data_IF_476450909246
#
_entry.id   IF_476450909246
#
_cell.length_a   1.000
_cell.length_b   1.000
_cell.length_c   1.000
_cell.angle_alpha   90.00
_cell.angle_beta   90.00
_cell.angle_gamma   90.00
#
_symmetry.space_group_name_H-M   'P 1'
#
loop_
_entity.id
_entity.type
_entity.pdbx_description
1 polymer ?
#
# COMPACT_ATOMS: atom_id res chain seq x y z
N UNK A 1 14.24 7.04 13.63
CA UNK A 1 12.43 7.56 13.04
C UNK A 1 11.86 6.01 12.60
N UNK A 2 10.74 5.82 11.94
CA UNK A 2 10.33 4.12 12.21
C UNK A 2 9.35 4.48 11.00
N UNK A 3 8.96 3.41 10.94
CA UNK A 3 8.14 3.16 9.19
C UNK A 3 6.90 2.45 9.98
N UNK A 4 5.35 3.24 9.14
CA UNK A 4 4.43 2.73 9.64
C UNK A 4 3.60 2.77 8.58
N UNK A 5 2.29 1.60 8.96
CA UNK A 5 1.46 2.20 7.84
C UNK A 5 0.05 2.18 8.47
N UNK A 6 -1.00 3.05 8.17
CA UNK A 6 -2.21 3.29 8.36
C UNK A 6 -3.35 2.87 7.44
N UNK A 7 -3.73 1.76 7.87
CA UNK A 7 -5.06 1.80 6.64
C UNK A 7 -6.20 2.59 6.80
N UNK A 8 -6.96 2.39 5.63
CA UNK A 8 -8.05 3.43 5.37
C UNK A 8 -9.11 2.74 4.82
N UNK A 9 -9.01 1.52 4.79
CA UNK A 9 -9.81 0.56 3.87
C UNK A 9 -9.72 0.77 2.95
N UNK A 10 -10.24 -0.38 1.64
CA UNK A 10 -10.62 -1.22 0.73
C UNK A 10 -8.64 -0.94 0.25
N UNK A 11 -8.22 -0.14 -0.95
CA UNK A 11 -7.15 -0.35 -0.99
C UNK A 11 -6.13 0.71 -0.58
N UNK A 12 -6.48 1.58 0.19
CA UNK A 12 -6.58 3.27 0.65
C UNK A 12 -5.20 2.30 1.58
N UNK A 13 -3.84 3.45 1.96
CA UNK A 13 -3.33 3.30 2.68
C UNK A 13 -2.61 4.98 2.91
N UNK A 14 -1.81 5.28 3.63
CA UNK A 14 -1.09 6.43 4.79
C UNK A 14 0.21 5.24 5.03
N UNK A 15 1.32 5.64 4.39
CA UNK A 15 2.61 4.84 4.57
C UNK A 15 3.55 6.06 4.90
N UNK A 16 3.93 6.08 6.28
CA UNK A 16 4.93 6.96 7.20
C UNK A 16 6.40 6.71 7.33
N UNK A 17 7.34 7.49 6.22
CA UNK A 17 8.35 7.02 6.52
C UNK A 17 9.17 7.80 6.89
N UNK A 18 9.39 7.85 8.70
CA UNK A 18 9.58 8.51 9.16
C UNK A 18 8.74 10.00 9.30
N UNK A 19 9.06 11.55 8.74
CA UNK A 19 8.07 12.11 8.52
C UNK A 19 7.77 12.63 6.62
N UNK A 20 8.11 11.79 6.11
CA UNK A 20 7.48 11.68 4.46
C UNK A 20 6.36 10.77 4.85
N UNK A 21 5.04 11.56 4.38
CA UNK A 21 4.17 11.04 4.34
C UNK A 21 3.81 10.41 2.85
N UNK A 22 3.17 9.03 2.45
CA UNK A 22 2.31 8.62 1.27
C UNK A 22 1.56 8.43 1.57
N UNK A 23 0.58 8.63 0.49
CA UNK A 23 -0.85 8.39 0.38
C UNK A 23 -1.11 7.00 -0.77
N UNK A 24 -1.99 6.38 -0.67
CA UNK A 24 -1.38 5.45 -1.36
C UNK A 24 -3.39 5.03 -1.93
N UNK A 25 -3.47 5.50 -2.96
CA UNK A 25 -5.06 4.94 -2.96
C UNK A 25 -6.57 5.18 -2.57
N UNK A 26 -6.30 6.27 -1.84
CA UNK A 26 -7.25 6.95 -0.76
C UNK A 26 -9.18 6.46 -1.43
N UNK A 27 -9.55 5.84 -0.35
CA UNK A 27 -11.23 6.14 -0.18
C UNK A 27 -11.57 6.98 1.21
N UNK A 28 -11.99 7.65 1.01
CA UNK A 28 -11.87 8.39 2.30
C UNK A 28 -13.43 9.03 2.89
N UNK A 29 -14.27 9.57 1.81
CA UNK A 29 -15.19 10.08 1.64
C UNK A 29 -16.20 9.53 0.49
N UNK A 30 -17.91 9.37 0.85
CA UNK A 30 -18.68 9.78 -0.17
C UNK A 30 -18.70 7.86 -0.64
N UNK A 31 -19.83 7.90 -1.78
CA UNK A 31 -20.25 6.23 -2.10
C UNK A 31 -19.05 5.88 -3.14
N UNK A 32 -18.73 4.56 -3.38
CA UNK A 32 -17.68 4.12 -4.41
C UNK A 32 -18.88 3.78 -5.49
N UNK A 33 -19.01 3.95 -6.55
CA UNK A 33 -19.84 3.56 -7.99
C UNK A 33 -18.79 3.21 -9.00
N UNK A 34 -19.52 2.02 -9.52
CA UNK A 34 -18.93 1.48 -10.29
C UNK A 34 -19.34 1.92 -11.80
N UNK A 35 -19.74 2.15 -12.72
CA UNK A 35 -20.65 2.19 -14.24
C UNK A 35 -21.00 0.66 -14.36
N UNK A 36 -22.20 0.79 -14.60
CA UNK A 36 -23.25 1.84 -15.49
C UNK A 36 -24.12 2.56 -13.88
N UNK A 37 -23.41 2.85 -13.04
CA UNK A 37 -23.56 3.09 -11.79
C UNK A 37 -24.15 2.51 -10.50
N UNK A 38 -25.16 2.72 -9.51
CA UNK A 38 -25.05 2.12 -7.74
C UNK A 38 -25.91 0.81 -7.69
N UNK A 39 -26.96 0.39 -8.80
CA UNK A 39 -27.59 -0.49 -9.13
C UNK A 39 -26.00 -1.84 -9.70
N UNK A 40 -25.69 -1.10 -10.02
CA UNK A 40 -24.71 -2.50 -10.62
C UNK A 40 -23.21 -2.79 -9.71
N UNK A 41 -22.63 -1.90 -9.04
CA UNK A 41 -21.56 -1.89 -7.74
C UNK A 41 -21.57 -0.59 -7.70
N UNK A 42 -21.81 -0.70 -6.03
CA UNK A 42 -21.93 0.25 -5.06
C UNK A 42 -20.90 0.23 -3.63
N UNK A 43 -20.50 0.62 -3.01
CA UNK A 43 -19.80 0.62 -1.82
C UNK A 43 -19.70 2.38 -0.98
N UNK A 44 -19.76 1.62 -0.04
CA UNK A 44 -20.04 2.66 1.36
C UNK A 44 -19.18 2.52 2.48
N UNK A 45 -18.26 2.99 2.69
CA UNK A 45 -17.32 3.19 4.04
C UNK A 45 -18.44 3.58 5.41
N UNK A 46 -17.92 2.54 6.46
CA UNK A 46 -18.65 2.34 8.10
C UNK A 46 -18.26 3.59 8.10
N UNK A 47 -17.43 4.37 8.11
CA UNK A 47 -17.25 5.90 8.63
C UNK A 47 -16.52 6.69 7.63
N UNK A 48 -16.66 7.77 7.37
CA UNK A 48 -15.72 8.91 5.99
C UNK A 48 -14.55 9.42 7.26
N UNK A 49 -13.39 9.83 6.78
CA UNK A 49 -12.32 10.13 7.05
C UNK A 49 -12.21 11.40 6.68
N UNK A 50 -11.61 12.54 7.12
CA UNK A 50 -10.75 13.68 6.59
C UNK A 50 -9.37 13.35 5.95
N UNK A 51 -8.57 13.81 5.09
CA UNK A 51 -8.00 13.81 4.25
C UNK A 51 -6.65 13.87 5.81
N UNK A 52 -5.72 12.95 5.46
CA UNK A 52 -4.54 12.67 6.40
C UNK A 52 -3.37 13.88 6.15
N UNK A 53 -3.75 15.03 5.77
CA UNK A 53 -2.82 16.18 5.74
C UNK A 53 -1.58 16.17 6.75
N UNK A 54 -0.50 16.95 6.42
CA UNK A 54 -0.05 16.82 4.99
C UNK A 54 0.21 15.43 4.31
N UNK A 55 0.08 15.61 2.94
CA UNK A 55 0.78 14.63 1.91
C UNK A 55 1.54 14.95 1.00
N UNK A 56 2.77 14.31 1.57
CA UNK A 56 3.61 14.48 0.33
C UNK A 56 4.00 13.91 -0.79
N UNK A 57 3.17 12.74 -0.74
CA UNK A 57 3.19 11.87 -2.22
C UNK A 57 1.47 11.01 -2.39
N UNK A 58 1.69 11.47 -3.26
CA UNK A 58 -0.15 10.21 -3.59
C UNK A 58 0.36 9.64 -4.76
N UNK A 59 0.36 8.48 -4.22
CA UNK A 59 0.45 7.32 -4.93
C UNK A 59 -0.75 6.18 -5.59
N UNK A 60 -0.77 6.22 -6.89
CA UNK A 60 -2.06 5.63 -7.49
C UNK A 60 -1.44 4.16 -8.34
N UNK A 61 -2.47 3.49 -7.68
CA UNK A 61 -2.16 2.04 -8.45
C UNK A 61 -2.89 1.92 -10.14
N UNK A 62 -3.94 2.37 -10.09
CA UNK A 62 -4.86 2.27 -11.29
C UNK A 62 -5.82 3.41 -11.34
N UNK A 63 -6.62 3.65 -12.17
CA UNK A 63 -7.18 4.80 -13.04
C UNK A 63 -8.92 4.11 -12.19
N UNK A 64 -9.36 3.26 -11.96
CA UNK A 64 -10.69 3.12 -11.97
C UNK A 64 -10.71 3.20 -10.00
N UNK A 65 -12.52 3.68 -9.76
CA UNK A 65 -12.86 4.55 -9.14
C UNK A 65 -12.45 4.06 -7.70
N UNK A 66 -12.13 2.74 -7.33
CA UNK A 66 -11.78 2.52 -6.27
C UNK A 66 -10.01 2.68 -5.73
N UNK A 67 -9.51 3.06 -6.51
CA UNK A 67 -8.14 3.54 -6.53
C UNK A 67 -7.88 4.85 -7.01
N UNK A 68 -8.59 5.13 -7.71
CA UNK A 68 -8.71 6.82 -8.09
C UNK A 68 -10.01 7.73 -7.71
N UNK A 69 -10.48 7.39 -6.41
CA UNK A 69 -11.54 7.71 -5.82
C UNK A 69 -11.76 9.50 -5.99
N UNK A 70 -12.66 10.02 -6.92
CA UNK A 70 -12.46 11.46 -7.13
C UNK A 70 -12.81 12.09 -6.50
N UNK A 71 -13.77 11.79 -5.15
CA UNK A 71 -14.29 12.78 -4.17
C UNK A 71 -13.43 12.70 -3.17
N UNK A 72 -12.65 11.50 -2.91
CA UNK A 72 -11.37 11.43 -2.20
C UNK A 72 -9.94 12.58 -2.35
N UNK A 73 -9.88 12.46 -3.58
CA UNK A 73 -9.06 12.83 -4.33
C UNK A 73 -8.98 14.24 -4.17
N UNK A 74 -10.54 14.78 -4.24
CA UNK A 74 -10.54 16.58 -4.09
C UNK A 74 -10.22 17.08 -2.72
N UNK A 75 -10.23 16.32 -1.35
CA UNK A 75 -9.83 16.55 -0.96
C UNK A 75 -8.47 16.98 -0.21
N UNK A 76 -7.78 16.71 -1.69
CA UNK A 76 -6.20 17.41 -1.56
C UNK A 76 -5.61 18.44 -2.64
N UNK A 77 -4.71 18.83 -1.74
CA UNK A 77 -4.39 20.33 -2.46
C UNK A 77 -4.29 19.50 -4.32
N UNK A 78 -4.84 20.60 -4.97
CA UNK A 78 -4.07 19.79 -6.33
C UNK A 78 -2.66 20.27 -6.65
N UNK A 79 -1.68 20.80 -6.10
CA UNK A 79 -0.47 21.24 -6.03
C UNK A 79 0.00 19.62 -5.35
N UNK A 80 -0.68 18.41 -4.92
CA UNK A 80 0.41 17.66 -3.93
C UNK A 80 0.83 16.35 -5.40
N UNK A 81 2.31 16.22 -5.28
CA UNK A 81 2.58 15.47 -6.39
C UNK A 81 2.00 13.72 -6.43
N UNK A 82 2.08 13.68 -7.55
CA UNK A 82 1.17 12.21 -8.30
C UNK A 82 1.98 11.36 -8.59
N UNK A 83 1.91 10.34 -8.47
CA UNK A 83 2.89 9.42 -8.65
C UNK A 83 2.09 7.77 -9.36
N UNK A 84 1.54 7.34 -10.20
CA UNK A 84 0.98 6.24 -10.95
C UNK A 84 1.43 5.40 -11.89
N UNK A 85 0.31 4.64 -12.32
CA UNK A 85 0.11 4.39 -13.35
C UNK A 85 -0.69 4.71 -14.58
N UNK A 86 0.16 4.62 -15.73
CA UNK A 86 -0.76 6.30 -17.08
C UNK A 86 -2.11 6.31 -16.86
N UNK A 87 -3.24 5.02 -16.55
CA UNK A 87 -4.45 5.57 -16.21
C UNK A 87 -4.98 6.02 -15.25
N UNK A 88 -3.92 6.11 -14.20
CA UNK A 88 -4.42 6.70 -13.21
C UNK A 88 -3.83 8.52 -13.26
N UNK A 89 -2.84 8.66 -13.47
CA UNK A 89 -2.38 9.86 -13.83
C UNK A 89 -3.27 10.82 -14.96
N UNK A 90 -3.44 10.11 -15.96
CA UNK A 90 -4.64 10.47 -16.66
C UNK A 90 -5.92 11.14 -16.04
N UNK A 91 -6.75 9.98 -15.38
CA UNK A 91 -7.52 10.43 -14.39
C UNK A 91 -7.09 11.11 -13.39
N UNK A 92 -5.92 11.75 -12.45
CA UNK A 92 -5.55 12.82 -11.33
C UNK A 92 -5.38 13.75 -12.22
N UNK A 93 -5.39 13.88 -13.51
CA UNK A 93 -4.89 15.40 -14.29
C UNK A 93 -6.55 15.53 -14.97
N UNK A 94 -7.61 14.77 -15.27
CA UNK A 94 -8.79 14.78 -14.98
C UNK A 94 -9.30 15.70 -14.21
N UNK A 95 -8.88 15.37 -12.82
CA UNK A 95 -9.08 15.87 -11.27
C UNK A 95 -8.41 17.50 -11.22
N UNK A 96 -7.90 17.98 -11.81
CA UNK A 96 -7.03 19.06 -11.40
C UNK A 96 -5.71 18.70 -11.14
N UNK A 97 -5.12 17.89 -10.61
CA UNK A 97 -3.33 18.01 -10.30
C UNK A 97 -2.90 18.17 -11.22
N UNK A 98 -1.46 18.88 -10.78
CA UNK A 98 -0.38 19.63 -11.38
C UNK A 98 0.71 18.97 -11.73
N UNK A 99 0.60 18.13 -10.40
CA UNK A 99 2.28 17.70 -10.59
C UNK A 99 2.43 16.60 -10.65
N UNK A 100 2.42 15.54 -11.92
CA UNK A 100 2.03 14.39 -12.48
C UNK A 100 3.08 13.81 -13.21
N UNK A 101 3.37 12.32 -12.66
CA UNK A 101 4.75 11.64 -12.82
C UNK A 101 3.80 9.94 -13.48
N UNK A 102 3.62 9.99 -14.79
CA UNK A 102 3.46 8.39 -14.93
C UNK A 102 4.48 7.23 -14.91
N UNK A 103 3.98 6.49 -14.36
CA UNK A 103 5.11 5.35 -14.51
C UNK A 103 4.93 3.95 -15.32
N UNK A 104 5.52 3.59 -16.25
CA UNK A 104 5.24 2.29 -16.72
C UNK A 104 5.52 1.19 -15.78
N UNK A 105 5.53 -0.10 -16.13
CA UNK A 105 6.15 -1.35 -15.41
C UNK A 105 7.92 -1.22 -15.85
N UNK A 106 8.62 -1.53 -14.55
CA UNK A 106 10.10 -1.50 -14.10
C UNK A 106 10.77 0.08 -14.02
N UNK A 107 9.80 1.22 -14.49
CA UNK A 107 10.35 2.31 -14.09
C UNK A 107 10.39 2.82 -13.01
N UNK A 108 11.30 3.67 -12.50
CA UNK A 108 11.36 4.27 -11.22
C UNK A 108 11.17 5.85 -10.77
N UNK A 109 10.88 6.24 -9.78
CA UNK A 109 10.56 7.64 -9.42
C UNK A 109 11.30 7.86 -8.05
N UNK A 110 11.79 8.67 -8.31
CA UNK A 110 12.73 9.58 -6.86
C UNK A 110 11.58 10.67 -6.22
N UNK A 111 11.41 10.42 -4.75
CA UNK A 111 10.56 11.46 -4.13
C UNK A 111 10.86 11.55 -3.07
N UNK A 112 12.45 12.74 -2.90
CA UNK A 112 12.99 12.94 -1.57
C UNK A 112 13.92 11.74 -1.44
N UNK A 113 14.01 11.07 -0.25
CA UNK A 113 14.71 9.49 -0.16
C UNK A 113 13.86 8.84 -0.74
N UNK A 114 12.65 8.58 -0.87
CA UNK A 114 12.11 7.34 -1.19
C UNK A 114 12.20 7.20 -2.44
N UNK A 115 12.40 6.17 -3.25
CA UNK A 115 12.65 5.64 -4.05
C UNK A 115 11.28 4.68 -4.55
N UNK A 116 10.34 4.96 -5.65
CA UNK A 116 9.69 4.15 -5.72
C UNK A 116 9.75 3.19 -7.27
N UNK A 117 9.75 1.96 -6.97
CA UNK A 117 9.74 1.64 -8.64
C UNK A 117 8.29 0.64 -8.68
N UNK A 118 7.83 0.88 -10.55
CA UNK A 118 6.25 0.30 -10.54
C UNK A 118 7.40 -1.10 -11.09
N UNK A 119 5.88 -2.17 -10.35
CA UNK A 119 5.85 -3.20 -11.10
C UNK A 119 4.38 -3.85 -11.89
N UNK A 120 4.98 -4.59 -12.81
CA UNK A 120 3.25 -5.71 -13.41
C UNK A 120 2.52 -5.79 -11.71
N UNK A 121 1.01 -5.03 -12.00
CA UNK A 121 0.09 -5.66 -11.50
C UNK A 121 -0.74 -6.74 -11.95
N UNK A 122 -2.00 -6.60 -11.49
CA UNK A 122 -2.82 -7.86 -12.23
C UNK A 122 -3.23 -7.04 -13.39
N UNK A 123 -3.77 -8.29 -14.47
CA UNK A 123 -3.94 -8.14 -15.33
C UNK A 123 -5.70 -8.17 -15.14
N UNK A 124 -6.15 -6.69 -14.71
CA UNK A 124 -7.55 -6.30 -14.54
C UNK A 124 -7.79 -5.12 -15.57
N UNK A 125 -9.11 -4.97 -15.52
CA UNK A 125 -9.58 -4.21 -16.70
C UNK A 125 -8.99 -2.68 -16.74
N UNK A 126 -8.13 -2.14 -16.54
CA UNK A 126 -6.96 -0.69 -16.52
C UNK A 126 -5.61 -1.85 -16.12
N UNK A 127 -4.26 -1.58 -17.17
CA UNK A 127 -3.21 -1.29 -16.18
C UNK A 127 -2.73 -0.88 -15.02
N UNK A 128 -2.54 -2.23 -14.41
CA UNK A 128 -1.87 -1.84 -12.82
C UNK A 128 -0.56 -1.70 -12.39
N UNK A 129 -0.01 -0.99 -11.57
CA UNK A 129 1.47 -0.89 -11.17
C UNK A 129 1.12 -1.31 -9.49
N UNK A 130 1.60 -2.87 -8.95
CA UNK A 130 2.31 -2.87 -7.90
C UNK A 130 3.32 -2.06 -7.77
N UNK A 131 3.80 -1.37 -6.28
CA UNK A 131 5.07 -0.70 -6.29
C UNK A 131 5.77 -1.05 -5.45
N UNK A 132 7.21 -1.09 -5.85
CA UNK A 132 8.17 -1.00 -4.36
C UNK A 132 8.71 0.27 -3.80
N UNK A 133 8.47 0.59 -2.39
CA UNK A 133 9.38 1.07 -1.93
C UNK A 133 10.08 1.21 -0.96
N UNK A 134 11.50 2.04 -1.65
CA UNK A 134 12.54 1.58 -0.72
C UNK A 134 13.19 3.31 -0.33
N UNK A 135 13.15 2.64 1.12
CA UNK A 135 13.17 4.19 2.10
C UNK A 135 14.40 3.93 2.84
N UNK A 136 15.49 5.17 3.61
CA UNK A 136 16.29 4.29 4.87
C UNK A 136 15.43 3.71 6.04
N UNK A 137 14.36 4.39 6.19
CA UNK A 137 13.29 3.78 6.91
C UNK A 137 12.84 2.39 6.91
N UNK A 138 12.29 2.00 5.22
CA UNK A 138 12.22 0.70 4.96
C UNK A 138 11.91 0.88 4.18
N UNK A 139 11.84 -0.66 3.73
CA UNK A 139 11.14 -1.50 2.27
C UNK A 139 9.46 -1.79 2.98
N UNK A 140 8.93 -1.64 1.45
CA UNK A 140 7.20 -2.13 1.24
C UNK A 140 7.10 -2.34 -0.31
N UNK A 141 6.55 -3.61 -0.16
CA UNK A 141 5.59 -3.87 -1.49
C UNK A 141 4.50 -3.88 -1.78
N UNK A 142 3.63 -3.08 -2.15
CA UNK A 142 1.91 -2.70 -2.13
C UNK A 142 1.66 -3.46 -3.62
N UNK A 143 0.61 -4.36 -3.88
CA UNK A 143 -0.25 -4.48 -5.08
C UNK A 143 -1.52 -4.75 -4.32
N UNK A 144 -2.41 -4.80 -5.14
CA UNK A 144 -3.57 -4.63 -4.67
C UNK A 144 -4.67 -5.59 -5.19
N UNK A 145 -4.49 -6.29 -5.85
CA UNK A 145 -4.69 -7.85 -5.97
C UNK A 145 -4.43 -9.16 -6.33
N UNK A 146 -3.53 -9.08 -5.28
CA UNK A 146 -2.71 -10.53 -5.52
C UNK A 146 -2.04 -11.02 -6.51
N UNK A 147 -0.78 -10.37 -7.47
CA UNK A 147 0.14 -10.11 -8.54
C UNK A 147 1.82 -10.11 -7.70
N UNK A 148 2.59 -11.00 -8.46
CA UNK A 148 4.05 -11.12 -8.53
C UNK A 148 4.35 -10.76 -9.53
N UNK A 149 5.29 -9.40 -9.76
CA UNK A 149 5.94 -9.18 -11.22
C UNK A 149 7.33 -10.30 -10.79
N UNK A 150 7.63 -11.18 -11.84
CA UNK A 150 8.35 -12.20 -11.86
C UNK A 150 10.10 -11.71 -12.00
N UNK A 151 10.23 -10.58 -12.27
CA UNK A 151 11.16 -9.42 -12.97
C UNK A 151 11.71 -8.86 -11.33
N UNK A 152 10.78 -8.86 -10.65
CA UNK A 152 11.20 -8.07 -9.21
C UNK A 152 12.17 -9.20 -8.46
N UNK A 153 13.29 -8.62 -8.03
CA UNK A 153 14.32 -9.24 -7.74
C UNK A 153 14.12 -9.89 -6.27
N UNK A 154 14.71 -11.02 -5.58
CA UNK A 154 14.51 -11.59 -4.36
C UNK A 154 15.48 -10.26 -3.47
N UNK A 155 14.80 -9.91 -2.35
CA UNK A 155 14.94 -9.31 -1.62
C UNK A 155 14.19 -9.33 -0.24
N UNK A 156 14.99 -8.99 1.06
CA UNK A 156 13.74 -8.81 2.06
C UNK A 156 13.78 -7.38 2.15
N UNK A 157 12.04 -7.87 3.20
CA UNK A 157 11.18 -6.47 3.16
C UNK A 157 10.81 -6.51 4.43
N UNK A 158 10.45 -5.13 4.67
CA UNK A 158 9.78 -4.82 6.43
C UNK A 158 8.62 -5.36 6.32
N UNK A 159 7.47 -4.81 5.07
CA UNK A 159 6.71 -5.66 4.77
C UNK A 159 6.15 -5.79 3.42
N UNK A 160 4.84 -6.37 3.26
CA UNK A 160 3.94 -6.38 2.09
C UNK A 160 2.59 -6.17 2.16
N UNK A 161 2.08 -5.46 1.67
CA UNK A 161 0.78 -4.83 1.62
C UNK A 161 -0.22 -5.83 0.79
N UNK A 162 -1.01 -6.31 1.05
CA UNK A 162 -1.01 -7.68 -0.35
C UNK A 162 -3.02 -8.04 0.29
N UNK A 163 -3.91 -8.46 -0.56
CA UNK A 163 -4.83 -9.42 -0.55
C UNK A 163 -4.55 -10.66 -0.05
N UNK A 164 -5.30 -11.06 1.01
CA UNK A 164 -4.43 -12.99 1.31
C UNK A 164 -6.12 -13.75 1.19
N UNK A 165 -6.74 -12.95 0.31
CA UNK A 165 -8.32 -14.30 0.21
C UNK A 165 -8.42 -13.79 -2.00
N UNK A 166 -8.80 -14.73 -2.71
CA UNK A 166 -9.01 -14.68 -3.71
C UNK A 166 -10.63 -14.20 -3.98
N UNK A 167 -10.69 -13.41 -4.76
CA UNK A 167 -12.04 -12.86 -5.12
C UNK A 167 -12.38 -12.77 -6.73
N UNK A 168 -13.33 -13.08 -6.82
CA UNK A 168 -13.66 -13.99 -8.44
C UNK A 168 -15.20 -13.40 -8.91
N UNK A 169 -15.17 -13.81 -9.75
CA UNK A 169 -16.62 -13.75 -10.79
C UNK A 169 -17.03 -15.37 -11.25
N UNK A 170 -18.61 -15.99 -11.32
CA UNK A 170 -18.27 -17.09 -12.06
C UNK A 170 -17.83 -17.02 -13.31
N UNK A 171 -17.25 -18.09 -14.07
CA UNK A 171 -17.01 -17.81 -15.84
C UNK A 171 -15.78 -17.43 -16.05
N UNK A 172 -15.59 -16.07 -15.21
CA UNK A 172 -14.37 -15.20 -15.37
C UNK A 172 -13.41 -15.73 -14.48
N UNK A 173 -13.70 -15.83 -13.54
CA UNK A 173 -12.70 -16.58 -12.80
C UNK A 173 -12.13 -15.50 -11.47
N UNK A 174 -11.05 -15.47 -10.97
CA UNK A 174 -10.55 -14.84 -9.72
C UNK A 174 -9.92 -13.57 -10.40
N UNK A 175 -10.24 -12.32 -9.89
CA UNK A 175 -9.41 -11.13 -10.41
C UNK A 175 -8.68 -10.42 -8.81
N UNK A 176 -9.20 -10.79 -8.21
CA UNK A 176 -7.94 -10.84 -7.07
C UNK A 176 -7.22 -12.30 -6.80
N UNK A 177 -6.14 -12.84 -6.48
CA UNK A 177 -5.60 -14.21 -5.62
C UNK A 177 -4.66 -14.04 -4.87
N UNK A 178 -5.04 -13.20 -3.90
CA UNK A 178 -3.89 -12.95 -2.89
C UNK A 178 -4.07 -14.46 -1.97
N UNK A 179 -4.67 -15.47 -2.13
CA UNK A 179 -4.28 -16.62 -0.97
C UNK A 179 -3.53 -17.40 -2.06
N UNK A 180 -3.47 -17.08 -3.95
CA UNK A 180 -2.74 -18.22 -4.82
C UNK A 180 -1.44 -17.46 -4.59
N UNK A 181 -0.94 -16.25 -4.47
CA UNK A 181 -0.16 -15.52 -4.58
C UNK A 181 0.64 -15.01 -3.61
N UNK A 182 0.36 -15.07 -2.23
CA UNK A 182 1.15 -14.70 -0.75
C UNK A 182 2.14 -15.55 -0.30
N UNK A 183 1.84 -17.53 -1.18
CA UNK A 183 3.18 -18.33 -0.90
C UNK A 183 4.12 -17.46 -1.67
N UNK A 184 4.16 -17.13 -2.57
CA UNK A 184 5.24 -16.48 -3.67
C UNK A 184 5.49 -15.03 -3.44
N UNK A 185 4.88 -14.34 -2.90
CA UNK A 185 5.06 -12.61 -2.60
C UNK A 185 6.21 -13.43 -1.37
N UNK A 186 5.51 -14.10 -0.07
CA UNK A 186 6.49 -14.40 0.66
C UNK A 186 8.03 -14.98 0.75
N UNK A 187 8.05 -15.91 -0.54
CA UNK A 187 9.16 -16.66 -0.60
C UNK A 187 10.06 -15.54 -1.42
N UNK A 188 9.59 -14.86 -2.37
CA UNK A 188 10.14 -13.65 -2.78
C UNK A 188 10.74 -12.38 -2.40
N UNK A 189 10.24 -11.98 -1.14
CA UNK A 189 10.63 -10.88 -0.49
C UNK A 189 10.90 -11.28 1.16
N UNK A 190 10.34 -12.37 1.41
CA UNK A 190 11.13 -12.90 3.14
C UNK A 190 10.21 -11.58 4.06
N UNK A 191 9.30 -10.77 3.81
CA UNK A 191 8.65 -10.02 4.43
C UNK A 191 8.65 -10.24 6.08
N UNK A 192 8.76 -8.82 7.04
CA UNK A 192 8.77 -9.48 8.43
C UNK A 192 7.17 -9.10 8.50
N UNK A 193 6.25 -8.18 8.23
CA UNK A 193 5.06 -8.11 8.35
C UNK A 193 3.71 -8.29 6.82
N UNK A 194 2.99 -9.22 6.82
CA UNK A 194 1.99 -9.11 6.05
C UNK A 194 0.90 -8.32 6.67
N UNK A 195 0.35 -7.27 5.92
CA UNK A 195 -0.56 -6.42 6.15
C UNK A 195 -1.96 -6.85 4.57
N UNK A 196 -3.07 -7.10 5.48
CA UNK A 196 -4.21 -7.54 4.88
C UNK A 196 -4.43 -6.68 4.00
N UNK A 197 -4.97 -6.05 2.67
CA UNK A 197 -5.79 -5.39 1.79
C UNK A 197 -6.51 -5.56 1.38
N UNK A 198 -7.19 -4.72 0.55
CA UNK A 198 -8.09 -4.92 -0.51
C UNK A 198 -10.16 -5.32 -0.26
N UNK A 199 -9.51 -6.49 0.84
CA UNK A 199 -10.46 -7.00 1.50
C UNK A 199 -11.42 -6.45 2.79
N UNK A 200 -10.79 -5.72 3.22
CA UNK A 200 -10.48 -5.38 5.17
C UNK A 200 -11.10 -3.93 4.83
N UNK A 201 -11.54 -3.68 5.86
CA UNK A 201 -12.25 -1.99 6.72
C UNK A 201 -13.43 -2.31 6.67
N UNK A 202 -14.65 -3.27 7.07
CA UNK A 202 -15.62 -3.27 7.10
C UNK A 202 -16.52 -2.51 6.29
N UNK A 203 -16.25 -2.40 5.03
CA UNK A 203 -16.83 -1.36 3.36
C UNK A 203 -18.03 -2.60 3.11
N UNK A 204 -19.20 -1.80 3.23
CA UNK A 204 -20.26 -2.39 2.88
C UNK A 204 -20.64 -2.21 1.16
N UNK A 205 -20.54 -3.78 0.24
CA UNK A 205 -20.75 -3.78 -0.68
C UNK A 205 -22.12 -4.12 -1.19
N UNK A 206 -22.98 -3.45 -2.01
CA UNK A 206 -24.42 -3.87 -2.72
C UNK A 206 -24.31 -3.68 -4.45
N UNK A 207 -25.14 -3.87 -4.87
CA UNK A 207 -25.34 -4.07 -6.58
C UNK A 207 -25.80 -5.44 -6.59
N UNK A 208 -25.69 -5.48 -8.35
CA UNK A 208 -26.43 -6.87 -8.94
C UNK A 208 -24.80 -7.51 -8.72
N UNK A 209 -23.56 -6.82 -9.51
CA UNK A 209 -22.15 -7.49 -9.51
C UNK A 209 -22.20 -8.12 -7.67
N UNK A 210 -22.39 -7.58 -7.23
CA UNK A 210 -22.00 -8.13 -5.33
C UNK A 210 -22.56 -9.07 -5.15
N UNK A 211 -23.60 -9.51 -5.80
CA UNK A 211 -24.28 -10.91 -5.85
C UNK A 211 -23.33 -12.45 -6.30
N UNK A 212 -22.51 -11.47 -7.48
CA UNK A 212 -22.06 -13.07 -8.11
C UNK A 212 -20.47 -13.13 -7.73
N UNK A 213 -20.29 -12.08 -6.80
CA UNK A 213 -18.86 -12.20 -6.31
C UNK A 213 -18.62 -13.17 -5.64
N UNK A 214 -17.33 -13.99 -5.37
CA UNK A 214 -17.29 -15.45 -4.78
C UNK A 214 -16.36 -14.74 -3.99
N UNK A 215 -15.71 -15.46 -3.16
CA UNK A 215 -14.71 -15.40 -1.98
C UNK A 215 -13.64 -16.32 -1.27
N UNK A 216 -13.01 -16.87 -1.97
CA UNK A 216 -12.02 -17.97 -1.32
C UNK A 216 -10.83 -17.51 -0.57
N UNK A 217 -10.73 -18.62 0.42
CA UNK A 217 -9.36 -17.86 1.56
C UNK A 217 -10.12 -17.47 2.92
N UNK A 218 -9.44 -17.30 3.89
CA UNK A 218 -9.54 -17.21 5.22
C UNK A 218 -8.10 -16.36 5.66
N UNK A 219 -8.25 -15.25 6.80
CA UNK A 219 -6.90 -15.02 7.56
C UNK A 219 -5.83 -16.72 8.25
N UNK A 220 -6.64 -17.57 8.82
CA UNK A 220 -6.01 -18.93 9.00
C UNK A 220 -5.15 -19.41 8.09
N UNK A 221 -5.88 -19.64 6.79
CA UNK A 221 -5.16 -19.80 5.93
C UNK A 221 -3.73 -18.95 5.13
N UNK A 222 -4.30 -17.84 5.58
CA UNK A 222 -2.79 -16.84 5.14
C UNK A 222 -1.86 -17.01 6.39
N UNK A 223 -2.51 -17.14 7.53
CA UNK A 223 -1.49 -17.52 8.44
C UNK A 223 -0.50 -19.02 8.46
N UNK A 224 -1.22 -19.70 7.66
CA UNK A 224 -0.63 -20.80 7.84
C UNK A 224 0.90 -21.14 6.81
N UNK A 225 0.56 -20.28 6.02
CA UNK A 225 1.60 -20.39 4.80
C UNK A 225 3.20 -19.01 5.03
N UNK A 226 2.98 -18.29 6.15
CA UNK A 226 4.19 -17.27 6.74
C UNK A 226 5.06 -18.46 7.47
N UNK A 227 6.43 -17.81 6.75
CA UNK A 227 7.03 -18.15 7.86
C UNK A 227 7.49 -17.50 9.40
N UNK A 228 7.98 -18.62 10.01
CA UNK A 228 8.44 -18.06 11.51
C UNK A 228 8.99 -16.42 11.49
N UNK A 229 8.72 -15.89 12.29
CA UNK A 229 8.76 -14.81 12.53
C UNK A 229 8.04 -13.85 11.32
N UNK A 230 7.62 -13.80 10.50
CA UNK A 230 6.31 -12.66 9.80
C UNK A 230 5.32 -13.07 10.36
N UNK A 231 4.79 -11.81 10.39
CA UNK A 231 3.60 -10.83 11.59
C UNK A 231 2.59 -11.05 10.04
N UNK A 232 1.25 -11.94 10.57
CA UNK A 232 -0.06 -11.49 9.78
C UNK A 232 -1.00 -10.43 10.46
N UNK A 233 -0.86 -9.05 9.70
CA UNK A 233 -1.55 -8.13 9.87
C UNK A 233 -3.34 -8.22 9.64
N UNK A 234 -4.20 -8.12 10.15
CA UNK A 234 -5.63 -8.10 9.97
C UNK A 234 -5.48 -6.47 10.09
N UNK A 235 -5.49 -5.83 9.12
CA UNK A 235 -5.61 -4.77 8.71
C UNK A 235 -7.17 -3.92 9.02
N UNK A 236 -7.13 -2.95 10.18
CA UNK A 236 -8.42 -2.18 10.54
C UNK A 236 -8.69 -0.96 10.17
N UNK A 237 -9.68 -0.31 9.47
CA UNK A 237 -9.63 0.65 8.97
C UNK A 237 -9.58 2.22 10.05
N UNK A 238 -8.61 2.71 9.61
CA UNK A 238 -8.02 3.78 11.11
C UNK A 238 -6.55 3.39 11.69
N UNK A 239 -6.43 2.26 11.97
CA UNK A 239 -5.49 1.98 12.35
C UNK A 239 -3.88 2.01 11.96
N UNK A 240 -2.83 2.50 13.07
CA UNK A 240 -1.87 2.48 12.66
C UNK A 240 -0.88 1.44 12.98
N UNK A 241 -0.17 1.07 12.29
CA UNK A 241 0.58 -0.32 12.54
C UNK A 241 2.49 0.26 12.34
N UNK A 242 2.96 0.16 13.36
CA UNK A 242 4.58 0.27 13.58
C UNK A 242 5.32 -1.56 13.14
N UNK A 243 5.70 -0.76 11.72
CA UNK A 243 6.55 -1.83 10.98
C UNK A 243 8.01 -2.14 11.20
N UNK A 244 8.56 -1.06 11.68
CA UNK A 244 10.32 -0.73 11.83
C UNK A 244 10.40 0.08 12.64
N UNK A 245 10.94 -0.07 13.44
CA UNK A 245 11.42 1.18 14.06
C UNK A 245 13.26 1.11 14.48
N UNK A 246 14.02 2.05 13.94
CA UNK A 246 15.44 2.02 13.80
C UNK A 246 15.84 2.52 15.45
N UNK A 247 16.44 1.44 16.30
CA UNK A 247 17.26 1.72 17.45
C UNK A 247 18.22 3.06 17.21
N UNK A 248 18.04 3.83 18.46
CA UNK A 248 19.16 5.14 18.13
C UNK A 248 20.40 4.38 18.02
N UNK A 249 21.55 4.74 17.20
CA UNK A 249 22.63 3.95 17.18
C UNK A 249 23.77 4.39 18.28
N UNK A 250 23.72 3.81 19.42
CA UNK A 250 24.42 3.81 20.62
C UNK A 250 26.30 4.07 20.31
N UNK A 251 26.80 4.43 19.53
CA UNK A 251 27.98 4.56 18.94
C UNK A 251 28.32 6.10 19.20
N UNK A 252 28.92 6.45 20.06
CA UNK A 252 29.33 7.61 20.50
C UNK A 252 29.21 8.11 22.43
N UNK A 253 30.06 6.56 22.59
CA UNK A 253 30.38 7.01 24.45
C UNK A 253 30.98 5.93 24.91
N UNK A 254 32.35 6.42 23.94
CA UNK A 254 33.90 5.66 24.59
C UNK A 254 34.66 6.85 25.04
N UNK A 255 34.61 7.09 26.27
CA UNK A 255 35.79 7.20 27.01
C UNK A 255 37.02 8.26 26.72
N UNK A 256 36.87 9.00 27.15
CA UNK A 256 37.58 10.47 27.36
C UNK A 256 38.30 9.78 28.93
N UNK A 257 39.11 8.78 29.01
CA UNK A 257 39.72 8.57 30.50
C UNK A 257 40.68 9.68 30.81
N UNK A 258 41.41 10.85 31.03
CA UNK A 258 42.14 11.60 31.58
C UNK A 258 43.02 11.09 32.79
N UNK A 259 43.94 10.59 32.27
CA UNK A 259 45.18 10.27 33.30
C UNK A 259 45.49 11.70 34.26
N UNK A 260 45.27 11.77 35.15
CA UNK A 260 46.15 11.99 36.18
C UNK A 260 47.42 11.89 36.25
N UNK A 261 48.43 12.94 36.06
CA UNK A 261 49.78 12.50 36.36
C UNK A 261 50.43 12.79 37.56
N UNK A 262 50.16 12.44 38.62
CA UNK A 262 50.83 12.60 39.90
C UNK A 262 52.23 12.52 39.45
N UNK A 263 53.41 13.98 39.76
CA UNK A 263 54.59 13.85 39.68
C UNK A 263 54.84 14.41 41.04
N UNK A 264 55.63 13.61 41.69
CA UNK A 264 56.23 13.71 43.31
C UNK A 264 57.53 14.19 42.93
N UNK A 265 58.51 15.60 43.48
CA UNK A 265 59.65 15.68 43.65
C UNK A 265 59.77 17.11 44.73
#
# INVERSE_FOLDING_TARGET
MALHATYLGANGWLLEFGELRVLVDPWLTGPLEFPPGAWFFRGELPQERPAPLPVDLLVLTQGLPDHCHPASLALLPPTTPVVGSPAAVARARALGFSELTALAHGARHCHEQLQLTASAGAPVPQLENGYLFDHPEGRIYLEPHGFLDPTLPEQPLDAVITPVVDLGLPVVGAFVKGQQVLPQLVQRFKPLAVLVSTTGGEVRFEGALNRLLWLKGSLEAAAAVLPEGCRLIDSRAGERYLLKQHQPSTAGASAGGAKAGTAAG
#
